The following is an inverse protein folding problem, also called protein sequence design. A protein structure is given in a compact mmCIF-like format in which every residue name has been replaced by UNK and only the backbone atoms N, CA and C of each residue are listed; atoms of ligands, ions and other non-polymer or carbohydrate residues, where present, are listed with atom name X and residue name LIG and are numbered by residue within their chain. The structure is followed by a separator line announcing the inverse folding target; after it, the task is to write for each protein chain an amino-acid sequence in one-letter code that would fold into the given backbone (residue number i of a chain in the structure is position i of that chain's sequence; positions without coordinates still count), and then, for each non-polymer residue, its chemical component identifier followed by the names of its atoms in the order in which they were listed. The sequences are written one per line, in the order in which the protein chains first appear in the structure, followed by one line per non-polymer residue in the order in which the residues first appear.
data_IF_503017010705
#
_entry.id   IF_503017010705
#
_cell.length_a   1.000
_cell.length_b   1.000
_cell.length_c   1.000
_cell.angle_alpha   90.00
_cell.angle_beta   90.00
_cell.angle_gamma   90.00
#
_symmetry.space_group_name_H-M   'P 1'
#
loop_
_entity.id
_entity.type
_entity.pdbx_description
1 polymer ?
#
# COMPACT_ATOMS: atom_id res chain seq x y z
N UNK A 1 -18.51 -35.28 35.76
CA UNK A 1 -18.26 -35.82 34.80
C UNK A 1 -17.56 -37.22 34.40
N UNK A 2 -17.56 -37.88 33.13
CA UNK A 2 -16.97 -38.78 33.50
C UNK A 2 -16.04 -38.94 31.69
N UNK A 3 -16.10 -37.51 30.83
CA UNK A 3 -15.00 -37.65 29.89
C UNK A 3 -13.76 -37.35 30.36
N UNK A 4 -12.94 -37.59 29.24
CA UNK A 4 -11.99 -37.66 28.95
C UNK A 4 -11.39 -36.62 28.51
N UNK A 5 -12.58 -35.61 27.76
CA UNK A 5 -11.99 -34.35 27.07
C UNK A 5 -13.26 -33.67 27.33
N UNK A 6 -12.91 -32.28 27.36
CA UNK A 6 -13.57 -31.01 27.20
C UNK A 6 -13.48 -30.15 25.86
N UNK A 7 -15.01 -29.97 25.51
CA UNK A 7 -14.81 -29.62 24.06
C UNK A 7 -15.46 -27.69 24.60
N UNK A 8 -14.91 -26.59 24.54
CA UNK A 8 -15.15 -25.38 24.82
C UNK A 8 -16.37 -25.21 24.20
N UNK A 9 -17.33 -23.97 23.94
CA UNK A 9 -17.98 -23.22 22.72
C UNK A 9 -16.62 -22.64 22.25
N UNK A 10 -17.29 -21.92 20.93
CA UNK A 10 -16.79 -21.03 20.10
C UNK A 10 -15.71 -19.93 21.67
N UNK A 11 -14.94 -19.68 20.85
CA UNK A 11 -14.02 -18.84 21.50
C UNK A 11 -13.50 -17.58 20.89
N UNK A 12 -13.18 -16.53 21.44
CA UNK A 12 -13.11 -15.23 20.55
C UNK A 12 -11.47 -15.09 21.05
N UNK A 13 -10.87 -14.10 20.47
CA UNK A 13 -9.67 -13.14 20.64
C UNK A 13 -9.10 -13.36 22.28
N UNK A 14 -10.22 -12.44 22.98
CA UNK A 14 -10.32 -12.16 24.30
C UNK A 14 -10.25 -13.00 24.73
N UNK A 15 -10.28 -14.07 24.43
CA UNK A 15 -9.62 -15.69 25.74
C UNK A 15 -8.59 -16.06 25.04
N UNK A 16 -7.61 -15.32 24.61
CA UNK A 16 -6.32 -15.54 24.43
C UNK A 16 -5.80 -15.23 25.57
N UNK A 17 -4.78 -16.68 26.34
CA UNK A 17 -3.78 -16.23 27.33
C UNK A 17 -5.03 -16.59 29.05
N UNK A 18 -5.91 -17.34 28.20
CA UNK A 18 -7.35 -17.98 29.41
C UNK A 18 -6.37 -19.05 29.87
N UNK A 19 -7.26 -19.52 31.00
CA UNK A 19 -6.05 -20.78 31.85
C UNK A 19 -7.54 -21.23 31.68
N UNK A 20 -7.05 -22.83 31.78
CA UNK A 20 -8.42 -23.87 32.01
C UNK A 20 -7.53 -24.84 32.99
N UNK A 21 -8.00 -25.30 34.28
CA UNK A 21 -7.99 -26.75 35.33
C UNK A 21 -8.94 -27.51 35.03
N UNK A 22 -8.47 -28.46 35.31
CA UNK A 22 -9.44 -29.66 35.74
C UNK A 22 -9.75 -29.51 37.31
N UNK A 23 -10.84 -29.63 38.14
CA UNK A 23 -10.93 -29.60 39.29
C UNK A 23 -11.74 -30.97 39.53
N UNK A 24 -11.42 -32.50 40.15
CA UNK A 24 -12.00 -33.22 40.18
C UNK A 24 -12.00 -33.36 41.38
N UNK A 25 -13.46 -33.71 41.76
CA UNK A 25 -13.68 -33.85 43.58
C UNK A 25 -15.21 -35.03 44.09
N UNK A 26 -14.82 -35.30 45.25
CA UNK A 26 -15.40 -36.40 45.84
C UNK A 26 -15.77 -36.47 47.43
N UNK A 27 -16.00 -37.05 48.17
CA UNK A 27 -16.57 -36.80 49.41
C UNK A 27 -15.53 -36.72 50.48
N UNK A 28 -14.31 -36.97 49.57
CA UNK A 28 -12.85 -36.95 50.65
C UNK A 28 -12.15 -35.61 50.39
N UNK A 29 -12.64 -34.89 49.49
CA UNK A 29 -12.04 -33.74 49.13
C UNK A 29 -11.97 -33.40 47.21
N UNK A 30 -10.97 -32.54 46.90
CA UNK A 30 -11.10 -31.94 45.20
C UNK A 30 -9.42 -31.88 45.28
N UNK A 31 -9.09 -32.97 43.96
CA UNK A 31 -7.82 -32.56 43.19
C UNK A 31 -7.59 -31.25 42.10
N UNK A 32 -6.87 -30.73 41.53
CA UNK A 32 -6.72 -29.84 40.73
C UNK A 32 -5.69 -30.20 39.83
N UNK A 33 -5.81 -30.35 38.69
CA UNK A 33 -4.83 -30.48 37.63
C UNK A 33 -3.84 -29.05 37.49
N UNK A 34 -3.09 -29.31 37.00
CA UNK A 34 -1.87 -27.77 36.61
C UNK A 34 -2.55 -27.59 35.58
N UNK A 35 -2.48 -25.83 35.34
CA UNK A 35 -3.31 -25.28 34.73
C UNK A 35 -2.99 -25.18 32.90
N UNK A 36 -3.41 -25.35 31.96
CA UNK A 36 -3.45 -25.40 30.24
C UNK A 36 -3.50 -24.05 29.73
N UNK A 37 -2.91 -23.21 29.37
CA UNK A 37 -3.04 -21.95 28.54
C UNK A 37 -3.68 -21.81 27.25
N UNK A 38 -4.75 -21.36 26.93
CA UNK A 38 -5.53 -21.20 25.48
C UNK A 38 -4.51 -20.36 24.99
N UNK A 39 -4.07 -20.46 23.46
CA UNK A 39 -3.94 -19.16 22.76
C UNK A 39 -4.48 -19.35 21.67
N UNK A 40 -5.00 -18.20 21.76
CA UNK A 40 -5.94 -18.12 20.48
C UNK A 40 -5.49 -17.14 20.04
N UNK A 41 -4.51 -17.30 18.20
CA UNK A 41 -4.65 -17.10 17.61
C UNK A 41 -5.28 -16.21 16.32
N UNK A 42 -5.25 -15.29 16.10
CA UNK A 42 -5.88 -14.29 14.94
C UNK A 42 -5.80 -14.92 13.96
N UNK A 43 -6.51 -15.75 13.01
CA UNK A 43 -6.56 -16.01 11.45
C UNK A 43 -6.34 -14.74 10.66
N UNK A 44 -5.55 -13.92 11.10
CA UNK A 44 -5.26 -13.34 9.99
C UNK A 44 -6.52 -12.28 9.24
N UNK A 45 -7.65 -12.66 9.61
CA UNK A 45 -8.64 -11.76 9.33
C UNK A 45 -9.42 -10.85 10.54
N UNK A 46 -9.93 -9.61 10.53
CA UNK A 46 -10.81 -8.61 11.58
C UNK A 46 -11.98 -9.66 11.17
N UNK A 47 -11.89 -10.34 12.44
CA UNK A 47 -12.88 -11.39 12.69
C UNK A 47 -14.01 -10.51 14.04
N UNK A 48 -14.66 -9.66 13.52
CA UNK A 48 -15.72 -9.01 13.95
C UNK A 48 -16.80 -10.43 14.40
N UNK A 49 -17.55 -10.82 15.26
CA UNK A 49 -18.28 -11.98 15.49
C UNK A 49 -19.63 -11.71 14.78
N UNK A 50 -19.81 -10.53 14.62
CA UNK A 50 -21.40 -10.07 14.20
C UNK A 50 -21.28 -10.19 12.01
N UNK A 51 -19.94 -10.35 11.70
CA UNK A 51 -20.06 -10.27 10.04
C UNK A 51 -20.10 -11.72 9.69
N UNK A 52 -20.77 -12.17 8.98
CA UNK A 52 -20.91 -13.40 8.21
C UNK A 52 -19.36 -13.18 7.05
N UNK A 53 -18.66 -14.53 7.67
CA UNK A 53 -17.08 -14.47 7.13
C UNK A 53 -17.88 -14.61 5.50
N UNK A 54 -17.64 -13.65 4.81
CA UNK A 54 -17.59 -13.90 3.53
C UNK A 54 -16.19 -13.53 2.82
N UNK A 55 -15.72 -14.29 2.12
CA UNK A 55 -14.16 -14.14 1.88
C UNK A 55 -14.32 -13.73 0.42
N UNK A 56 -14.58 -11.91 0.47
CA UNK A 56 -14.30 -11.36 -0.72
C UNK A 56 -12.86 -11.45 -1.17
N UNK A 57 -13.03 -11.06 -2.42
CA UNK A 57 -11.32 -11.04 -3.12
C UNK A 57 -11.77 -10.66 -4.40
N UNK A 58 -10.11 -9.88 -4.61
CA UNK A 58 -9.91 -9.03 -5.89
C UNK A 58 -9.69 -10.20 -7.12
N UNK A 59 -10.73 -10.44 -8.36
CA UNK A 59 -10.27 -11.64 -9.21
C UNK A 59 -10.07 -11.00 -10.30
N UNK A 60 -10.10 -9.85 -10.83
CA UNK A 60 -8.84 -9.01 -11.70
C UNK A 60 -8.43 -7.55 -11.91
N UNK A 61 -7.93 -7.16 -12.53
CA UNK A 61 -6.90 -6.17 -12.00
C UNK A 61 -6.32 -5.67 -10.81
N UNK A 62 -5.48 -6.50 -10.06
CA UNK A 62 -4.63 -6.74 -8.84
C UNK A 62 -3.34 -6.44 -9.01
N UNK A 63 -2.60 -5.69 -8.78
CA UNK A 63 -1.45 -5.29 -9.06
C UNK A 63 -0.99 -4.33 -10.09
N UNK A 64 -2.20 -3.85 -10.70
CA UNK A 64 -2.08 -2.79 -11.84
C UNK A 64 -0.83 -2.18 -11.63
N UNK A 65 -0.42 -1.35 -12.74
CA UNK A 65 0.46 -0.03 -12.95
C UNK A 65 -0.19 1.02 -13.81
N UNK A 66 0.27 2.29 -13.43
CA UNK A 66 -0.48 3.77 -14.19
C UNK A 66 0.67 4.37 -13.96
N UNK A 67 0.85 5.24 -14.96
CA UNK A 67 1.91 6.32 -15.51
C UNK A 67 1.01 7.55 -15.24
N UNK A 68 1.52 8.40 -14.72
CA UNK A 68 1.34 9.66 -14.33
C UNK A 68 1.42 10.45 -16.16
N UNK A 69 0.17 11.19 -16.42
CA UNK A 69 -0.14 12.02 -17.40
C UNK A 69 -0.74 10.71 -18.56
N UNK A 70 -1.04 9.66 -18.18
CA UNK A 70 -1.86 8.56 -19.29
C UNK A 70 -2.91 8.72 -19.14
N UNK A 71 -3.90 8.95 -20.07
CA UNK A 71 -5.52 9.18 -20.97
C UNK A 71 -5.73 7.66 -19.77
N UNK A 72 -5.25 6.41 -19.55
CA UNK A 72 -6.08 4.98 -18.97
C UNK A 72 -6.14 5.33 -17.77
N UNK A 73 -7.35 4.52 -17.53
CA UNK A 73 -7.78 4.31 -16.31
C UNK A 73 -7.24 3.11 -15.58
N UNK A 74 -7.26 2.63 -14.27
CA UNK A 74 -7.28 1.26 -14.00
C UNK A 74 -8.79 0.63 -13.13
N UNK A 75 -8.61 -0.72 -13.55
CA UNK A 75 -9.71 -1.45 -13.40
C UNK A 75 -9.75 -2.27 -12.62
N UNK A 76 -10.11 -2.60 -11.50
CA UNK A 76 -10.26 -3.78 -10.55
C UNK A 76 -12.01 -4.12 -10.34
N UNK A 77 -11.35 -5.98 -10.38
CA UNK A 77 -12.87 -6.40 -9.84
C UNK A 77 -12.94 -7.20 -8.65
N UNK A 78 -13.73 -7.05 -7.92
CA UNK A 78 -13.91 -7.93 -6.75
C UNK A 78 -15.03 -8.78 -7.00
N UNK A 79 -15.14 -10.43 -6.16
CA UNK A 79 -16.33 -10.93 -6.56
C UNK A 79 -17.65 -11.11 -5.53
N UNK A 80 -17.97 -9.64 -5.03
CA UNK A 80 -18.99 -9.40 -4.10
C UNK A 80 -19.66 -9.10 -4.90
N UNK A 81 -21.24 -8.95 -4.68
CA UNK A 81 -22.07 -8.76 -5.05
C UNK A 81 -22.70 -7.04 -5.35
N UNK A 82 -22.64 -6.37 -6.01
CA UNK A 82 -22.75 -5.70 -6.66
C UNK A 82 -23.95 -4.62 -5.90
N UNK A 83 -25.31 -5.55 -5.70
CA UNK A 83 -25.93 -4.73 -4.94
C UNK A 83 -25.91 -4.43 -3.56
N UNK A 84 -24.57 -5.17 -2.75
CA UNK A 84 -23.97 -5.05 -1.58
C UNK A 84 -23.18 -4.03 -1.61
N UNK A 85 -22.41 -3.28 -2.55
CA UNK A 85 -21.35 -2.38 -2.58
C UNK A 85 -21.21 -1.17 -1.92
N UNK A 86 -20.64 -0.48 -1.02
CA UNK A 86 -20.65 0.01 -0.14
C UNK A 86 -19.93 1.57 -0.81
N UNK A 87 -18.76 1.40 -1.61
CA UNK A 87 -17.93 2.16 -1.56
C UNK A 87 -16.35 1.66 -2.02
N UNK A 88 -15.61 2.84 -1.87
CA UNK A 88 -13.47 2.47 -2.41
C UNK A 88 -13.00 3.36 -1.48
N UNK A 89 -12.15 2.60 -0.93
CA UNK A 89 -10.52 3.35 -0.02
C UNK A 89 -9.51 3.20 -0.70
N UNK A 90 -8.35 4.31 -0.60
CA UNK A 90 -7.54 4.19 -1.38
C UNK A 90 -6.43 4.92 -0.49
N UNK A 91 -5.59 3.83 -0.09
CA UNK A 91 -4.43 3.91 1.53
C UNK A 91 -5.31 4.32 2.37
N UNK A 92 -6.30 3.32 2.48
CA UNK A 92 -6.93 3.60 4.20
C UNK A 92 -8.56 4.59 4.22
N UNK A 93 -8.35 5.36 2.76
CA UNK A 93 -8.85 6.71 2.96
C UNK A 93 -10.41 6.28 1.88
N UNK A 94 -11.89 6.65 2.30
CA UNK A 94 -12.87 6.52 1.65
C UNK A 94 -12.68 7.74 0.55
N UNK A 95 -13.07 7.34 -0.78
CA UNK A 95 -12.91 8.05 -1.90
C UNK A 95 -14.25 8.60 -2.57
N UNK A 96 -14.22 10.05 -2.69
CA UNK A 96 -15.94 10.63 -3.47
C UNK A 96 -15.42 9.69 -4.55
N UNK A 97 -17.55 9.88 -4.69
CA UNK A 97 -18.01 8.79 -6.19
C UNK A 97 -17.34 9.49 -7.48
N UNK A 98 -17.44 10.83 -7.75
CA UNK A 98 -16.38 11.13 -8.73
C UNK A 98 -15.34 11.14 -9.25
N UNK A 99 -14.18 10.22 -8.23
CA UNK A 99 -13.29 9.70 -8.50
C UNK A 99 -13.15 8.33 -9.25
N UNK A 100 -14.43 7.67 -9.50
CA UNK A 100 -13.97 6.34 -9.50
C UNK A 100 -15.65 5.82 -10.52
N UNK A 101 -15.64 5.45 -11.05
CA UNK A 101 -16.68 4.50 -11.71
C UNK A 101 -16.98 3.16 -10.59
N UNK A 102 -18.41 2.83 -10.79
CA UNK A 102 -18.77 1.47 -10.01
C UNK A 102 -20.18 0.73 -11.19
N UNK A 103 -19.61 -0.49 -11.61
CA UNK A 103 -20.67 -1.61 -12.32
C UNK A 103 -21.02 -2.67 -11.91
N UNK A 104 -21.98 -3.16 -12.05
CA UNK A 104 -22.76 -4.66 -12.24
C UNK A 104 -21.55 -5.50 -13.13
N UNK A 105 -21.58 -6.77 -12.71
CA UNK A 105 -20.76 -7.82 -13.20
C UNK A 105 -19.64 -8.34 -12.01
N UNK A 106 -20.40 -9.26 -10.92
CA UNK A 106 -19.78 -8.95 -9.67
C UNK A 106 -19.54 -7.55 -9.33
N UNK A 107 -18.45 -7.13 -8.52
CA UNK A 107 -18.30 -5.49 -8.36
C UNK A 107 -17.07 -5.02 -9.30
N UNK A 108 -17.75 -3.92 -10.41
CA UNK A 108 -16.09 -3.47 -11.21
C UNK A 108 -16.19 -2.00 -10.90
N UNK A 109 -14.51 -1.84 -10.24
CA UNK A 109 -14.64 -0.74 -9.86
C UNK A 109 -13.67 -0.06 -11.18
N UNK A 110 -13.86 1.26 -12.15
CA UNK A 110 -12.84 2.12 -12.55
C UNK A 110 -12.14 3.25 -11.81
N UNK A 111 -11.49 3.31 -11.39
CA UNK A 111 -10.36 4.49 -11.11
C UNK A 111 -10.09 5.45 -12.07
N UNK A 112 -10.41 6.86 -12.17
CA UNK A 112 -10.53 7.51 -13.44
C UNK A 112 -8.92 8.05 -13.49
N UNK A 113 -7.99 8.51 -14.43
CA UNK A 113 -7.15 8.92 -14.93
C UNK A 113 -7.05 10.53 -13.99
N UNK A 114 -8.00 11.11 -14.11
CA UNK A 114 -8.25 12.25 -13.42
C UNK A 114 -7.76 12.15 -12.00
N UNK A 115 -7.94 11.01 -11.27
CA UNK A 115 -8.07 10.77 -9.53
C UNK A 115 -6.55 10.39 -10.10
N UNK A 116 -6.04 9.31 -10.40
CA UNK A 116 -4.78 8.76 -10.68
C UNK A 116 -3.48 9.49 -10.48
N UNK A 117 -4.01 10.50 -11.53
CA UNK A 117 -3.03 11.73 -11.51
C UNK A 117 -2.78 13.20 -9.95
N UNK A 118 -3.71 12.50 -9.09
CA UNK A 118 -4.05 12.96 -7.98
C UNK A 118 -2.69 12.48 -6.66
N UNK A 119 -2.10 11.25 -6.96
CA UNK A 119 -1.95 10.45 -6.36
C UNK A 119 0.01 10.60 -6.28
N UNK A 120 0.66 10.36 -5.37
CA UNK A 120 1.98 10.14 -5.61
C UNK A 120 2.22 9.02 -6.53
N UNK A 121 3.74 9.27 -6.65
CA UNK A 121 4.46 7.94 -7.78
C UNK A 121 5.04 7.02 -6.21
N UNK A 122 4.59 5.69 -6.75
CA UNK A 122 4.38 4.96 -5.68
C UNK A 122 3.64 3.47 -5.54
N UNK A 123 3.61 2.49 -4.74
CA UNK A 123 2.71 2.00 -4.22
C UNK A 123 2.04 2.04 -3.02
N UNK A 124 0.45 1.96 -3.98
CA UNK A 124 -1.06 2.48 -3.24
C UNK A 124 -1.80 1.23 -2.62
N UNK A 125 -2.44 0.96 -2.26
CA UNK A 125 -4.02 0.57 -1.51
C UNK A 125 -5.21 0.63 -2.12
N UNK A 126 -5.73 -0.21 -3.13
CA UNK A 126 -7.10 -0.11 -2.91
C UNK A 126 -8.12 -1.08 -2.23
N UNK A 127 -9.41 -0.97 -1.75
CA UNK A 127 -10.28 -2.01 -0.48
C UNK A 127 -11.05 -1.72 -1.43
N UNK A 128 -12.27 -2.44 -1.81
CA UNK A 128 -13.81 -2.46 -1.96
C UNK A 128 -14.24 -3.00 -1.10
N UNK A 129 -15.52 -1.89 -0.88
CA UNK A 129 -15.97 -2.22 0.29
C UNK A 129 -17.76 -2.64 0.05
N UNK A 130 -18.00 -4.14 0.40
CA UNK A 130 -19.39 -4.43 0.86
C UNK A 130 -19.87 -4.35 2.24
N UNK A 131 -21.11 -3.96 2.80
CA UNK A 131 -22.26 -4.53 3.74
C UNK A 131 -21.66 -5.41 4.51
N UNK A 132 -20.99 -6.12 4.21
CA UNK A 132 -20.54 -7.59 5.22
C UNK A 132 -19.09 -7.62 4.95
N UNK A 133 -18.61 -7.04 4.41
CA UNK A 133 -16.88 -7.00 4.17
C UNK A 133 -16.30 -6.44 3.14
N UNK A 134 -14.75 -6.77 2.59
CA UNK A 134 -14.17 -5.96 1.99
C UNK A 134 -12.96 -7.29 1.03
N UNK A 135 -12.37 -6.55 0.55
CA UNK A 135 -11.22 -7.18 -0.50
C UNK A 135 -10.40 -5.65 -1.08
N UNK A 136 -8.74 -6.08 -0.75
CA UNK A 136 -8.07 -5.18 -1.12
C UNK A 136 -6.96 -5.98 -2.31
N UNK A 137 -6.41 -4.96 -2.55
CA UNK A 137 -5.20 -5.22 -3.54
C UNK A 137 -3.91 -4.30 -3.57
N UNK A 138 -3.20 -3.72 -4.71
CA UNK A 138 -2.53 -2.98 -4.38
C UNK A 138 -2.36 -2.68 -6.05
N UNK A 139 -1.86 -1.56 -6.32
CA UNK A 139 -1.47 -0.70 -7.69
C UNK A 139 -0.28 0.40 -7.65
N UNK A 140 0.38 0.11 -8.74
CA UNK A 140 1.68 1.28 -8.73
C UNK A 140 1.06 2.21 -9.36
N UNK A 141 1.73 3.44 -9.11
CA UNK A 141 1.76 4.57 -10.04
C UNK A 141 2.83 4.98 -10.41
N UNK A 142 3.54 5.04 -11.80
CA UNK A 142 4.78 4.88 -12.44
C UNK A 142 4.97 6.50 -12.79
N UNK A 143 5.79 7.32 -12.16
CA UNK A 143 6.69 8.73 -12.70
C UNK A 143 6.39 8.32 -14.09
N UNK A 144 6.11 10.29 -14.29
CA UNK A 144 6.44 10.06 -15.88
C UNK A 144 7.69 10.44 -16.08
N UNK A 145 8.58 10.10 -16.75
CA UNK A 145 9.94 10.09 -17.20
C UNK A 145 10.20 10.79 -18.30
N UNK A 146 8.97 11.05 -18.99
CA UNK A 146 9.34 12.40 -20.10
C UNK A 146 9.66 13.55 -20.19
N UNK A 147 9.87 13.98 -19.02
CA UNK A 147 10.18 15.47 -18.43
C UNK A 147 11.66 15.81 -18.18
N UNK A 148 12.55 14.88 -17.96
CA UNK A 148 13.69 14.62 -17.61
C UNK A 148 14.86 14.59 -19.00
N UNK A 149 14.53 15.20 -19.80
CA UNK A 149 15.24 15.48 -20.88
C UNK A 149 15.59 16.65 -21.23
N UNK A 150 15.83 17.90 -20.65
CA UNK A 150 15.93 18.98 -21.15
C UNK A 150 16.65 19.25 -19.66
N UNK A 151 17.83 19.29 -19.04
CA UNK A 151 18.68 20.55 -18.04
C UNK A 151 20.07 19.16 -17.44
N UNK A 152 20.23 19.28 -18.78
CA UNK A 152 21.66 19.96 -17.87
C UNK A 152 22.91 19.38 -19.31
N UNK A 153 23.27 19.67 -20.17
CA UNK A 153 24.48 20.37 -21.05
C UNK A 153 24.70 21.68 -21.16
N UNK A 154 25.14 22.32 -19.81
CA UNK A 154 26.33 23.21 -19.91
C UNK A 154 27.47 22.58 -19.21
N UNK A 155 28.24 21.80 -19.86
CA UNK A 155 29.41 21.47 -19.92
C UNK A 155 30.66 22.82 -20.57
N UNK A 156 30.91 23.75 -19.67
CA UNK A 156 31.27 24.45 -19.90
C UNK A 156 33.19 24.03 -19.34
N UNK A 157 33.23 23.12 -20.48
CA UNK A 157 35.09 22.55 -20.50
C UNK A 157 36.16 24.01 -21.05
N UNK A 158 36.42 24.52 -20.11
CA UNK A 158 37.45 25.63 -20.12
C UNK A 158 38.85 24.78 -19.74
N UNK A 159 39.42 23.55 -20.28
CA UNK A 159 40.58 23.18 -19.72
C UNK A 159 41.53 24.04 -21.35
N UNK A 160 42.14 25.20 -20.76
CA UNK A 160 43.32 25.50 -21.61
C UNK A 160 44.94 25.28 -20.19
N UNK A 161 45.47 23.87 -20.75
CA UNK A 161 47.04 24.00 -20.19
C UNK A 161 47.32 23.90 -21.53
N UNK A 162 48.21 24.82 -21.75
CA UNK A 162 49.85 24.39 -22.00
C UNK A 162 50.82 25.69 -21.74
N UNK A 163 51.70 26.08 -21.17
CA UNK A 163 52.67 26.24 -20.92
C UNK A 163 53.50 26.64 -22.41
N UNK A 164 54.37 27.81 -22.09
CA UNK A 164 55.77 27.97 -23.23
C UNK A 164 55.63 29.55 -23.10
N UNK A 165 56.98 29.48 -22.27
CA UNK A 165 58.11 30.45 -21.86
C UNK A 165 59.25 30.58 -22.57
N UNK A 166 59.95 31.10 -22.94
CA UNK A 166 60.08 32.91 -23.45
C UNK A 166 61.16 33.43 -24.66
N UNK A 167 60.94 34.74 -24.42
CA UNK A 167 62.05 35.35 -25.20
C UNK A 167 62.11 36.47 -25.40
N UNK A 168 63.09 37.46 -24.76
CA UNK A 168 63.84 38.82 -25.34
C UNK A 168 63.67 39.09 -26.34
N UNK A 169 63.61 41.17 -25.93
CA UNK A 169 64.00 41.64 -27.21
C UNK A 169 63.12 43.10 -27.09
N UNK A 170 64.14 43.80 -26.23
CA UNK A 170 64.30 45.19 -26.89
C UNK A 170 64.13 46.09 -27.90
N UNK A 171 63.30 47.09 -27.09
CA UNK A 171 64.11 48.37 -27.73
C UNK A 171 62.94 49.46 -27.88
N UNK A 172 63.40 50.20 -27.28
CA UNK A 172 63.35 52.09 -27.73
C UNK A 172 62.14 52.98 -28.52
N UNK A 173 62.23 53.74 -27.41
CA UNK A 173 61.52 54.99 -27.74
C UNK A 173 60.48 55.81 -29.09
N UNK A 174 59.99 56.77 -28.86
CA UNK A 174 60.31 58.17 -28.38
C UNK A 174 59.03 58.74 -28.63
N UNK A 175 58.43 59.78 -27.63
CA UNK A 175 57.75 60.96 -27.37
C UNK A 175 57.28 61.35 -28.66
N UNK A 176 56.53 62.43 -28.53
CA UNK A 176 55.61 63.52 -27.64
C UNK A 176 54.17 63.73 -28.16
N UNK A 177 53.43 64.29 -27.14
CA UNK A 177 52.26 65.64 -27.50
C UNK A 177 52.80 66.67 -27.78
N UNK A 178 52.02 67.69 -28.09
CA UNK A 178 50.48 68.13 -28.20
C UNK A 178 49.87 68.39 -29.14
N UNK A 179 48.68 68.40 -28.87
CA UNK A 179 47.89 69.79 -29.12
C UNK A 179 46.14 69.63 -29.46
#
# INVERSE_FOLDING_TARGET
ATATSYTTSTVNISCNGCKYKCVVSNSAGNVESNSATLTVQDAGGSDNPDTPNNTYQIIDGANSSWTHDSDGNITIRGNGDFSKFTGVKVDGNLIDKSNYTAKEGSTIITLKASYLNTLSAGNHTVEILWTDGSASTTFTIKANTSDNSNNNQNDNNNSDSSDDKPSSGTDKKDVTAPK
#
